data_IF_515513201035
#
_entry.id   IF_515513201035
#
_cell.length_a   1.000
_cell.length_b   1.000
_cell.length_c   1.000
_cell.angle_alpha   90.00
_cell.angle_beta   90.00
_cell.angle_gamma   90.00
#
_symmetry.space_group_name_H-M   'P 1'
#
loop_
_entity.id
_entity.type
_entity.pdbx_description
1 polymer ?
#
# COMPACT_ATOMS: atom_id res chain seq x y z
N UNK A 1 26.19 7.53 1.53
CA UNK A 1 24.85 7.98 1.14
C UNK A 1 24.39 7.48 -0.22
N UNK A 2 24.70 7.12 -1.13
CA UNK A 2 24.40 6.10 -2.58
C UNK A 2 24.16 4.75 -2.57
N UNK A 3 25.26 4.11 -2.22
CA UNK A 3 25.41 2.36 -1.98
C UNK A 3 23.97 2.30 -0.79
N UNK A 4 23.81 2.96 0.56
CA UNK A 4 22.93 2.26 1.16
C UNK A 4 21.67 2.45 0.93
N UNK A 5 21.62 3.38 0.08
CA UNK A 5 19.76 3.63 -0.81
C UNK A 5 19.41 2.87 -1.76
N UNK A 6 20.76 2.66 -2.39
CA UNK A 6 20.91 1.81 -3.09
C UNK A 6 20.55 0.11 -2.93
N UNK A 7 20.89 -0.29 -1.88
CA UNK A 7 20.47 -1.39 -0.66
C UNK A 7 19.25 -1.87 -0.30
N UNK A 8 18.77 -0.19 0.08
CA UNK A 8 17.13 0.21 0.45
C UNK A 8 16.13 -0.43 -0.36
N UNK A 9 16.65 0.31 -1.46
CA UNK A 9 15.59 -0.04 -2.72
C UNK A 9 15.68 -1.14 -3.33
N UNK A 10 16.75 -2.04 -3.40
CA UNK A 10 17.13 -3.50 -3.99
C UNK A 10 16.26 -4.38 -2.90
N UNK A 11 16.35 -3.97 -1.47
CA UNK A 11 15.93 -4.81 -0.82
C UNK A 11 14.46 -4.59 -0.77
N UNK A 12 13.52 -3.73 -1.01
CA UNK A 12 12.19 -3.15 -0.94
C UNK A 12 11.58 -3.86 -2.40
N UNK A 13 12.49 -3.34 -3.29
CA UNK A 13 11.77 -4.19 -4.18
C UNK A 13 11.30 -5.63 -4.77
N UNK A 14 12.75 -6.49 -3.78
CA UNK A 14 12.58 -8.03 -3.58
C UNK A 14 11.25 -8.41 -2.72
N UNK A 15 11.41 -7.67 -1.56
CA UNK A 15 10.24 -8.04 -0.81
C UNK A 15 8.61 -7.99 -1.35
N UNK A 16 8.36 -6.52 -2.31
CA UNK A 16 7.29 -5.95 -2.95
C UNK A 16 6.79 -6.98 -3.81
N UNK A 17 7.82 -7.40 -4.75
CA UNK A 17 7.58 -8.17 -5.84
C UNK A 17 7.18 -9.84 -4.93
N UNK A 18 7.83 -10.55 -3.89
CA UNK A 18 7.79 -11.45 -3.46
C UNK A 18 6.63 -11.90 -2.88
N UNK A 19 6.44 -10.68 -2.12
CA UNK A 19 5.09 -10.19 -1.14
C UNK A 19 3.58 -11.09 -1.84
N UNK A 20 3.68 -9.98 -3.31
CA UNK A 20 3.10 -10.14 -4.18
C UNK A 20 2.92 -11.42 -5.49
N UNK A 21 3.81 -12.22 -4.86
CA UNK A 21 3.86 -13.51 -5.61
C UNK A 21 4.30 -13.84 -7.25
N UNK A 22 4.84 -12.76 -7.32
CA UNK A 22 5.05 -11.91 -8.73
C UNK A 22 6.42 -12.50 -9.18
N UNK A 23 6.73 -12.84 -10.58
CA UNK A 23 8.39 -13.51 -11.02
C UNK A 23 9.20 -12.28 -11.49
N UNK A 24 10.26 -12.53 -11.68
CA UNK A 24 11.20 -11.24 -11.43
C UNK A 24 10.98 -10.84 -13.47
N UNK A 25 10.60 -12.08 -13.72
CA UNK A 25 10.28 -12.23 -15.28
C UNK A 25 8.85 -11.24 -15.58
N UNK A 26 8.32 -11.91 -15.10
CA UNK A 26 6.39 -11.01 -15.10
C UNK A 26 6.67 -9.26 -14.47
N UNK A 27 7.26 -9.24 -13.68
CA UNK A 27 7.47 -7.69 -13.13
C UNK A 27 8.51 -7.08 -14.36
N UNK A 28 9.49 -7.53 -15.06
CA UNK A 28 10.28 -6.85 -16.06
C UNK A 28 9.00 -6.93 -17.05
N UNK A 29 8.21 -7.95 -17.28
CA UNK A 29 7.66 -7.27 -18.59
C UNK A 29 6.84 -6.56 -18.36
N UNK A 30 6.11 -6.58 -17.17
CA UNK A 30 4.69 -5.27 -16.29
C UNK A 30 5.68 -3.97 -16.51
N UNK A 31 6.72 -3.57 -16.71
CA UNK A 31 7.37 -2.48 -16.63
C UNK A 31 8.20 -2.16 -17.96
N UNK A 32 8.33 -2.46 -18.64
CA UNK A 32 9.12 -2.77 -19.73
C UNK A 32 10.40 -2.76 -20.19
N UNK A 33 10.79 -3.80 -19.63
CA UNK A 33 12.09 -3.89 -19.47
C UNK A 33 12.31 -5.81 -19.65
N UNK A 34 13.45 -6.43 -19.25
CA UNK A 34 14.46 -7.36 -19.52
C UNK A 34 14.83 -8.02 -18.00
N UNK A 35 14.12 -9.73 -18.02
CA UNK A 35 14.19 -9.81 -16.47
C UNK A 35 15.73 -9.84 -16.48
N UNK A 36 16.91 -9.76 -17.00
CA UNK A 36 18.50 -9.37 -16.25
C UNK A 36 18.68 -7.89 -16.32
N UNK A 37 17.67 -6.87 -16.59
CA UNK A 37 17.79 -5.46 -16.25
C UNK A 37 16.97 -5.30 -14.90
N UNK A 38 15.99 -5.96 -14.68
CA UNK A 38 15.30 -5.90 -13.69
C UNK A 38 15.70 -6.62 -12.02
N UNK A 39 16.66 -8.15 -12.66
CA UNK A 39 17.56 -8.65 -11.52
C UNK A 39 18.59 -7.64 -10.99
N UNK A 40 19.25 -6.92 -12.14
CA UNK A 40 20.08 -5.93 -11.28
C UNK A 40 19.77 -5.16 -10.69
N UNK A 41 18.68 -4.40 -10.38
CA UNK A 41 17.99 -3.88 -9.44
C UNK A 41 17.48 -4.45 -8.20
N UNK A 42 16.99 -5.36 -8.50
CA UNK A 42 16.85 -6.33 -6.61
C UNK A 42 18.35 -6.20 -6.62
N UNK A 43 19.30 -7.10 -7.46
CA UNK A 43 20.61 -7.40 -6.12
C UNK A 43 21.39 -5.68 -5.78
N UNK A 44 20.83 -5.29 -6.38
CA UNK A 44 21.65 -3.87 -5.77
C UNK A 44 22.83 -3.37 -6.75
N UNK A 45 22.84 -4.01 -7.82
CA UNK A 45 23.97 -4.06 -9.19
C UNK A 45 24.23 -2.18 -9.86
N UNK A 46 22.93 -2.33 -9.32
CA UNK A 46 22.07 -0.86 -10.61
C UNK A 46 21.41 -0.19 -9.69
N UNK A 47 21.34 1.27 -9.51
CA UNK A 47 20.16 1.79 -9.31
C UNK A 47 18.80 2.01 -10.04
N UNK A 48 17.48 1.92 -9.73
CA UNK A 48 16.88 2.69 -10.89
C UNK A 48 16.71 3.82 -10.88
N UNK A 49 16.35 4.26 -12.24
CA UNK A 49 15.83 6.08 -12.25
C UNK A 49 14.43 6.13 -11.73
N UNK A 50 14.45 7.24 -11.85
CA UNK A 50 12.77 7.91 -11.45
C UNK A 50 11.82 7.16 -12.21
N UNK A 51 12.25 7.06 -13.69
CA UNK A 51 10.58 6.50 -14.78
C UNK A 51 10.65 4.87 -13.90
N UNK A 52 11.76 4.07 -13.81
CA UNK A 52 11.56 2.90 -13.15
C UNK A 52 11.07 2.68 -12.09
N UNK A 53 11.58 3.77 -11.03
CA UNK A 53 10.98 3.36 -9.64
C UNK A 53 9.28 4.15 -9.89
N UNK A 54 8.89 5.33 -11.07
CA UNK A 54 7.35 5.66 -10.95
C UNK A 54 6.51 4.29 -11.53
N UNK A 55 7.32 3.85 -12.99
CA UNK A 55 6.82 2.64 -12.79
C UNK A 55 6.43 1.38 -12.26
N UNK A 56 7.54 0.63 -11.12
CA UNK A 56 7.20 0.15 -9.93
C UNK A 56 6.25 0.73 -9.00
N UNK A 57 5.76 1.61 -8.65
CA UNK A 57 5.20 2.19 -7.57
C UNK A 57 3.71 2.20 -8.18
N UNK A 58 3.58 2.66 -9.63
CA UNK A 58 2.00 2.50 -9.72
C UNK A 58 1.90 1.04 -10.28
N UNK A 59 2.93 -0.07 -11.06
CA UNK A 59 2.12 -0.76 -10.79
C UNK A 59 1.82 -1.98 -9.43
N UNK A 60 2.20 -0.79 -8.50
CA UNK A 60 1.86 -1.98 -7.36
C UNK A 60 0.92 -0.95 -5.80
N UNK A 61 0.51 0.26 -6.81
CA UNK A 61 -0.41 0.92 -6.29
C UNK A 61 0.53 1.82 -5.11
N UNK A 62 1.26 1.66 -5.13
CA UNK A 62 2.04 2.75 -3.43
C UNK A 62 2.74 3.94 -3.90
N UNK A 63 2.48 4.85 -2.98
CA UNK A 63 3.71 6.53 -3.27
C UNK A 63 5.03 5.72 -3.42
N UNK A 64 5.38 6.38 -3.83
CA UNK A 64 7.17 6.40 -4.84
C UNK A 64 7.97 6.28 -3.37
N UNK A 65 7.61 7.11 -2.54
CA UNK A 65 8.38 7.02 -1.12
C UNK A 65 8.60 6.13 -0.52
N UNK A 66 7.27 5.31 -0.28
CA UNK A 66 7.54 3.99 0.03
C UNK A 66 8.62 2.85 -0.13
N UNK A 67 8.72 3.35 -1.81
CA UNK A 67 10.49 2.31 -1.75
C UNK A 67 11.51 2.76 -1.26
N UNK A 68 11.78 3.82 -0.80
CA UNK A 68 12.71 4.35 0.36
C UNK A 68 12.97 4.11 1.77
N UNK A 69 11.86 3.27 1.99
CA UNK A 69 11.95 3.31 3.55
C UNK A 69 12.53 2.23 4.16
N UNK A 70 13.55 2.72 5.36
CA UNK A 70 14.50 1.96 5.61
C UNK A 70 14.40 0.67 6.36
N UNK A 71 13.26 1.03 7.39
CA UNK A 71 12.41 -0.01 8.40
C UNK A 71 11.95 -1.16 7.61
N UNK A 72 12.32 -2.52 7.73
CA UNK A 72 11.65 -3.39 7.12
C UNK A 72 10.29 -3.83 7.43
N UNK A 73 10.41 -3.24 8.76
CA UNK A 73 8.87 -3.54 9.59
C UNK A 73 8.15 -2.50 8.98
N UNK A 74 8.35 -1.26 8.99
CA UNK A 74 7.71 -0.16 8.68
C UNK A 74 7.16 -0.11 7.06
N UNK A 75 8.29 -0.63 6.23
CA UNK A 75 7.39 -1.34 5.04
C UNK A 75 6.95 -1.99 4.44
N UNK A 76 6.80 -2.81 5.44
CA UNK A 76 5.90 -4.02 5.26
C UNK A 76 4.33 -3.58 5.71
N UNK A 77 4.42 -2.82 6.70
CA UNK A 77 3.60 -2.43 6.98
C UNK A 77 2.74 -1.38 6.49
N UNK A 78 3.46 -0.45 5.31
CA UNK A 78 3.23 0.13 4.36
C UNK A 78 2.69 -0.70 3.49
N UNK A 79 3.13 -1.71 2.73
CA UNK A 79 2.71 -2.29 1.62
C UNK A 79 1.43 -2.72 2.46
N UNK A 80 1.24 -3.40 3.26
CA UNK A 80 0.20 -4.33 3.70
C UNK A 80 -1.07 -3.33 3.99
N UNK A 81 -0.76 -2.04 4.36
CA UNK A 81 -1.88 -0.96 4.04
C UNK A 81 -2.04 -0.67 2.92
N UNK A 82 -2.98 -1.60 2.47
CA UNK A 82 -3.79 -1.76 0.70
C UNK A 82 -3.93 -0.46 0.93
N UNK A 83 -3.13 0.53 -0.12
CA UNK A 83 -3.51 1.36 -0.93
C UNK A 83 -4.30 1.16 -2.26
N UNK A 84 -5.65 0.15 -1.75
CA UNK A 84 -6.50 -0.18 -2.80
C UNK A 84 -7.46 0.87 -2.74
N UNK A 85 -7.03 2.48 -3.81
CA UNK A 85 -7.42 2.67 -5.08
C UNK A 85 -8.91 1.24 -5.44
N UNK A 86 -9.26 0.83 -4.92
CA UNK A 86 -10.42 -0.51 -5.03
C UNK A 86 -11.12 0.67 -6.18
N UNK A 87 -11.56 0.08 -7.35
CA UNK A 87 -12.61 0.55 -8.34
C UNK A 87 -13.65 1.43 -7.66
N UNK A 88 -14.01 1.58 -6.48
CA UNK A 88 -14.74 2.41 -5.77
C UNK A 88 -13.98 3.67 -5.18
N UNK A 89 -13.02 3.91 -5.02
CA UNK A 89 -12.17 4.65 -4.86
C UNK A 89 -11.76 5.71 -5.55
N UNK A 90 -11.30 4.92 -6.97
CA UNK A 90 -11.15 5.55 -8.26
C UNK A 90 -12.27 6.08 -8.58
N UNK A 91 -13.56 5.59 -8.96
CA UNK A 91 -14.62 6.29 -8.86
C UNK A 91 -15.47 7.36 -7.89
N UNK A 92 -14.74 7.77 -6.71
CA UNK A 92 -15.19 8.48 -5.63
C UNK A 92 -14.75 9.45 -6.14
N UNK A 93 -13.25 9.67 -6.25
CA UNK A 93 -12.33 10.74 -6.81
C UNK A 93 -12.51 11.33 -7.99
N UNK A 94 -12.77 10.70 -9.14
CA UNK A 94 -13.20 11.07 -10.58
C UNK A 94 -14.96 11.68 -9.80
N UNK A 95 -15.87 11.31 -9.19
CA UNK A 95 -16.83 11.82 -8.79
C UNK A 95 -16.52 12.91 -7.94
N UNK A 96 -15.71 13.44 -7.06
CA UNK A 96 -15.81 14.08 -6.50
C UNK A 96 -15.41 15.51 -7.17
N UNK A 97 -14.35 15.55 -7.91
CA UNK A 97 -13.84 16.83 -8.96
C UNK A 97 -15.32 17.20 -9.62
N UNK A 98 -15.84 16.27 -10.20
CA UNK A 98 -17.45 16.65 -11.10
C UNK A 98 -18.62 17.31 -10.08
N UNK A 99 -18.00 17.28 -8.88
CA UNK A 99 -18.74 17.87 -7.82
C UNK A 99 -19.22 19.57 -7.76
N UNK A 100 -20.27 20.31 -7.30
CA UNK A 100 -20.65 21.82 -6.66
C UNK A 100 -19.80 21.71 -5.77
N UNK A 101 -19.18 23.20 -5.18
CA UNK A 101 -18.50 22.91 -3.98
C UNK A 101 -19.89 22.70 -2.77
N UNK A 102 -21.08 22.71 -2.85
CA UNK A 102 -22.00 22.71 -1.89
C UNK A 102 -21.89 21.37 -1.53
N UNK A 103 -22.30 20.75 -3.14
CA UNK A 103 -21.98 18.80 -2.79
C UNK A 103 -20.72 18.58 -2.22
N UNK A 104 -19.70 19.42 -2.68
CA UNK A 104 -18.44 18.55 -1.65
C UNK A 104 -18.43 18.99 0.08
N UNK A 105 -19.27 20.14 -0.03
CA UNK A 105 -19.15 19.92 1.47
C UNK A 105 -20.33 19.19 2.28
N UNK A 106 -21.27 18.64 1.07
CA UNK A 106 -22.41 17.54 2.12
C UNK A 106 -21.88 16.48 2.41
N UNK A 107 -20.53 15.93 0.86
CA UNK A 107 -19.86 15.17 1.19
C UNK A 107 -18.75 14.88 2.25
N UNK A 108 -17.99 15.65 2.61
CA UNK A 108 -17.39 15.98 3.75
C UNK A 108 -18.35 15.45 4.99
N UNK A 109 -18.96 16.71 5.15
CA UNK A 109 -20.32 16.13 6.47
C UNK A 109 -20.78 14.78 6.55
N UNK A 110 -21.01 14.28 5.28
CA UNK A 110 -21.56 12.66 5.53
C UNK A 110 -20.35 11.98 5.72
N UNK A 111 -19.33 11.99 5.43
CA UNK A 111 -18.29 11.19 5.83
C UNK A 111 -17.56 11.39 7.37
N UNK A 112 -17.62 12.90 8.11
CA UNK A 112 -17.27 12.81 8.98
C UNK A 112 -18.39 12.35 10.22
N UNK A 113 -19.52 11.88 9.64
CA UNK A 113 -20.46 11.41 10.31
C UNK A 113 -20.25 10.13 10.01
N UNK A 114 -20.24 9.45 9.18
CA UNK A 114 -19.79 7.86 9.07
C UNK A 114 -18.74 7.69 9.75
N UNK A 115 -18.04 8.82 10.04
CA UNK A 115 -16.34 7.79 10.61
C UNK A 115 -16.52 7.82 11.84
N UNK A 116 -17.59 9.03 12.45
CA UNK A 116 -18.05 8.61 13.70
C UNK A 116 -18.96 7.60 14.44
N UNK A 117 -19.94 7.29 13.54
CA UNK A 117 -20.57 6.44 13.81
C UNK A 117 -19.56 4.45 13.57
N UNK A 118 -18.50 4.96 12.88
CA UNK A 118 -17.83 3.61 12.48
C UNK A 118 -17.25 3.64 13.83
N UNK A 119 -16.76 4.74 14.64
CA UNK A 119 -15.52 4.67 16.02
C UNK A 119 -16.52 4.07 16.93
N UNK A 120 -17.64 4.65 17.15
CA UNK A 120 -18.99 3.66 18.65
C UNK A 120 -19.10 2.33 17.87
N UNK A 121 -19.73 2.14 16.59
CA UNK A 121 -19.68 0.49 16.25
C UNK A 121 -18.62 -0.49 16.61
N UNK A 122 -17.17 0.08 16.30
CA UNK A 122 -16.08 -0.26 16.93
C UNK A 122 -16.04 -0.53 18.22
N UNK A 123 -16.04 0.60 18.86
CA UNK A 123 -16.04 0.39 20.31
C UNK A 123 -16.94 -0.15 21.44
N UNK A 124 -18.28 -0.22 20.49
CA UNK A 124 -19.36 -1.42 21.52
C UNK A 124 -19.20 -2.74 20.78
N UNK A 125 -18.53 -2.82 19.50
CA UNK A 125 -17.72 -4.32 19.19
C UNK A 125 -16.98 -4.82 20.19
N UNK A 126 -15.96 -4.04 20.40
CA UNK A 126 -14.92 -4.32 21.20
C UNK A 126 -15.30 -4.78 22.96
N UNK A 127 -16.04 -3.96 23.34
CA UNK A 127 -17.03 -4.25 24.93
C UNK A 127 -17.45 -5.74 24.78
N UNK A 128 -18.36 -5.71 23.82
CA UNK A 128 -18.74 -7.17 23.69
C UNK A 128 -18.25 -8.13 23.76
N UNK A 129 -16.90 -8.46 22.92
CA UNK A 129 -16.19 -9.43 22.85
C UNK A 129 -15.59 -9.45 24.37
N UNK A 130 -15.20 -8.40 25.11
CA UNK A 130 -14.69 -8.15 26.32
C UNK A 130 -15.65 -9.04 27.38
N UNK A 131 -16.54 -9.07 27.15
CA UNK A 131 -18.05 -9.99 27.83
C UNK A 131 -18.23 -11.39 27.37
N UNK A 132 -17.65 -11.83 26.49
CA UNK A 132 -17.83 -13.19 26.22
C UNK A 132 -16.92 -14.16 27.44
N UNK A 133 -17.35 -15.06 28.72
CA UNK A 133 -17.32 -16.03 28.62
C UNK A 133 -15.50 -16.56 28.35
N UNK A 134 -14.51 -16.54 29.08
CA UNK A 134 -12.86 -17.53 28.78
C UNK A 134 -13.63 -19.14 28.82
N UNK A 135 -13.81 -19.46 27.80
CA UNK A 135 -13.66 -20.67 27.61
C UNK A 135 -13.20 -21.71 28.77
N UNK A 136 -13.58 -22.61 29.27
CA UNK A 136 -12.64 -23.21 30.52
C UNK A 136 -11.91 -23.99 29.69
N UNK A 137 -10.41 -24.37 30.30
CA UNK A 137 -9.69 -24.90 29.67
C UNK A 137 -9.92 -26.45 29.85
N UNK A 138 -9.70 -26.65 28.77
CA UNK A 138 -9.69 -28.39 28.18
C UNK A 138 -8.67 -29.01 28.69
N UNK A 139 -8.84 -29.31 30.36
CA UNK A 139 -7.57 -30.17 30.81
C UNK A 139 -6.84 -31.28 29.72
#
# INVERSE_FOLDING_TARGET
MKLETQKIIARNLRILRTQNAISQVRMAVDIGMTRLSYAAYENGAITPDAEVLYKIALRYGIPMDVLFIESVEDFISRISKSYYYDDSMALLVESYDKLSNFAKGMLLEKTLQLLEQDKIIKANRAKLEERKPKKPGSK
#
